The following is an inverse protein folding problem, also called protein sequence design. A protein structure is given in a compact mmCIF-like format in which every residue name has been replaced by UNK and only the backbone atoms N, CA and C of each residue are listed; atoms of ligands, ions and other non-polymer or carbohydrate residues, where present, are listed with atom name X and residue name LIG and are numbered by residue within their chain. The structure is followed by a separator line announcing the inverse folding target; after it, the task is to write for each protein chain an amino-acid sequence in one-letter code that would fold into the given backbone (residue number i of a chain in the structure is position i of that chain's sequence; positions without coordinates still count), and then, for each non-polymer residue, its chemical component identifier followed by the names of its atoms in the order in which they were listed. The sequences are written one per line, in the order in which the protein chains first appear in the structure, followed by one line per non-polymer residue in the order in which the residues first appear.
data_IF_543973035553
#
_entry.id   IF_543973035553
#
_cell.length_a   1.000
_cell.length_b   1.000
_cell.length_c   1.000
_cell.angle_alpha   90.00
_cell.angle_beta   90.00
_cell.angle_gamma   90.00
#
_symmetry.space_group_name_H-M   'P 1'
#
loop_
_entity.id
_entity.type
_entity.pdbx_description
1 polymer ?
#
# COMPACT_ATOMS: atom_id res chain seq x y z
N UNK A 1 -31.86 -24.95 -22.62
CA UNK A 1 -32.11 -23.45 -22.42
C UNK A 1 -31.07 -23.22 -21.43
N UNK A 2 -30.62 -23.93 -20.16
CA UNK A 2 -30.15 -24.11 -19.03
C UNK A 2 -28.46 -23.19 -19.30
N UNK A 3 -27.78 -23.59 -20.45
CA UNK A 3 -26.37 -23.81 -21.12
C UNK A 3 -25.59 -22.38 -20.79
N UNK A 4 -25.96 -21.25 -21.24
CA UNK A 4 -25.58 -19.76 -21.22
C UNK A 4 -25.02 -19.23 -19.64
N UNK A 5 -26.14 -19.70 -18.85
CA UNK A 5 -26.11 -18.90 -17.90
C UNK A 5 -25.11 -19.24 -16.90
N UNK A 6 -24.75 -20.36 -16.68
CA UNK A 6 -23.36 -20.77 -16.04
C UNK A 6 -22.10 -20.57 -16.19
N UNK A 7 -21.87 -20.23 -17.52
CA UNK A 7 -20.93 -19.41 -17.98
C UNK A 7 -20.98 -17.76 -17.58
N UNK A 8 -21.93 -17.33 -18.11
CA UNK A 8 -22.64 -15.65 -17.50
C UNK A 8 -21.96 -15.87 -15.86
N UNK A 9 -22.77 -16.36 -14.75
CA UNK A 9 -22.20 -16.78 -13.84
C UNK A 9 -21.01 -16.48 -13.01
N UNK A 10 -20.19 -17.12 -13.87
CA UNK A 10 -18.56 -17.58 -13.73
C UNK A 10 -17.73 -16.62 -14.03
N UNK A 11 -18.11 -15.54 -15.13
CA UNK A 11 -17.26 -14.63 -15.88
C UNK A 11 -17.87 -13.22 -15.18
N UNK A 12 -19.28 -13.21 -14.38
CA UNK A 12 -19.35 -12.37 -13.33
C UNK A 12 -19.17 -12.08 -12.18
N UNK A 13 -18.52 -13.80 -11.51
CA UNK A 13 -17.77 -14.02 -10.42
C UNK A 13 -16.05 -13.59 -10.61
N UNK A 14 -15.86 -13.75 -11.86
CA UNK A 14 -14.48 -13.28 -12.01
C UNK A 14 -14.30 -11.69 -11.83
N UNK A 15 -15.23 -11.24 -12.67
CA UNK A 15 -15.57 -9.51 -12.65
C UNK A 15 -15.97 -8.73 -11.47
N UNK A 16 -16.49 -9.89 -10.51
CA UNK A 16 -17.29 -8.91 -9.74
C UNK A 16 -16.81 -7.84 -8.83
N UNK A 17 -15.41 -8.09 -8.51
CA UNK A 17 -14.41 -7.23 -7.48
C UNK A 17 -14.07 -6.11 -8.49
N UNK A 18 -14.06 -5.85 -9.83
CA UNK A 18 -13.84 -4.87 -10.92
C UNK A 18 -14.61 -3.85 -11.15
N UNK A 19 -13.98 -2.55 -11.41
CA UNK A 19 -14.63 -1.36 -11.36
C UNK A 19 -15.39 -1.98 -12.81
N UNK A 20 -16.79 -1.62 -12.89
CA UNK A 20 -17.56 -1.12 -14.19
C UNK A 20 -17.36 -0.01 -14.74
N UNK A 21 -16.25 0.12 -15.55
CA UNK A 21 -15.68 0.95 -16.38
C UNK A 21 -15.91 0.26 -17.56
N UNK A 22 -15.97 0.80 -19.00
CA UNK A 22 -16.28 0.26 -19.97
C UNK A 22 -15.45 -0.44 -20.86
N UNK A 23 -14.37 -0.38 -20.64
CA UNK A 23 -13.15 -1.15 -20.95
C UNK A 23 -13.40 -2.25 -20.18
N UNK A 24 -13.41 -2.30 -19.43
CA UNK A 24 -14.02 -3.99 -17.58
C UNK A 24 -15.06 -4.34 -18.83
N UNK A 25 -16.06 -3.36 -19.03
CA UNK A 25 -17.19 -4.16 -19.65
C UNK A 25 -16.50 -4.87 -21.05
N UNK A 26 -15.84 -4.22 -21.73
CA UNK A 26 -16.01 -4.64 -23.16
C UNK A 26 -14.59 -6.07 -22.94
N UNK A 27 -13.75 -6.09 -22.21
CA UNK A 27 -13.46 -7.42 -21.84
C UNK A 27 -13.96 -8.22 -21.11
N UNK A 28 -14.51 -7.82 -20.48
CA UNK A 28 -15.39 -9.29 -19.73
C UNK A 28 -16.69 -10.01 -21.20
N UNK A 29 -17.41 -9.01 -22.03
CA UNK A 29 -17.68 -9.61 -23.18
C UNK A 29 -16.79 -10.10 -23.98
N UNK A 30 -15.46 -9.92 -23.96
CA UNK A 30 -14.01 -10.51 -25.41
C UNK A 30 -14.02 -12.31 -24.34
N UNK A 31 -13.91 -11.95 -23.21
CA UNK A 31 -13.51 -13.17 -22.55
C UNK A 31 -14.87 -13.83 -22.33
N UNK A 32 -15.95 -13.49 -22.23
CA UNK A 32 -17.40 -14.28 -22.55
C UNK A 32 -17.35 -14.76 -23.61
N UNK A 33 -16.85 -14.26 -24.69
CA UNK A 33 -17.18 -14.64 -26.03
C UNK A 33 -16.20 -15.66 -26.84
N UNK A 34 -15.01 -15.51 -26.25
CA UNK A 34 -14.08 -15.97 -26.42
C UNK A 34 -14.41 -17.87 -25.42
N UNK A 35 -14.75 -17.96 -24.41
CA UNK A 35 -15.35 -19.05 -23.66
C UNK A 35 -16.37 -19.44 -24.29
N UNK A 36 -17.08 -18.75 -24.71
CA UNK A 36 -18.15 -19.44 -25.51
C UNK A 36 -17.81 -20.53 -27.08
N UNK A 37 -16.80 -19.63 -27.59
CA UNK A 37 -16.14 -20.43 -28.51
C UNK A 37 -16.12 -21.61 -28.55
N UNK A 38 -14.89 -21.93 -27.56
CA UNK A 38 -13.59 -22.82 -26.96
C UNK A 38 -15.41 -23.96 -26.40
N UNK A 39 -16.08 -23.94 -25.92
CA UNK A 39 -17.14 -24.78 -25.30
C UNK A 39 -17.46 -24.94 -26.57
N UNK A 40 -18.50 -24.46 -27.89
CA UNK A 40 -18.72 -24.64 -28.65
C UNK A 40 -17.57 -25.62 -29.51
N UNK A 41 -16.38 -25.33 -29.57
CA UNK A 41 -15.34 -26.12 -30.00
C UNK A 41 -15.85 -27.54 -29.59
N UNK A 42 -15.33 -27.89 -28.08
CA UNK A 42 -15.15 -28.66 -27.38
C UNK A 42 -16.49 -29.87 -27.80
N UNK A 43 -17.78 -28.87 -27.38
CA UNK A 43 -19.03 -29.82 -28.06
C UNK A 43 -18.89 -30.59 -29.50
N UNK A 44 -18.39 -29.76 -30.44
CA UNK A 44 -18.27 -30.24 -31.60
C UNK A 44 -17.49 -31.30 -31.74
N UNK A 45 -16.12 -31.28 -30.71
CA UNK A 45 -15.47 -32.57 -30.73
C UNK A 45 -16.28 -33.91 -30.22
N UNK A 46 -17.47 -33.81 -29.48
CA UNK A 46 -18.08 -34.72 -28.84
C UNK A 46 -18.02 -34.71 -27.58
N UNK A 47 -17.28 -33.91 -26.73
CA UNK A 47 -17.40 -33.62 -25.31
C UNK A 47 -18.89 -33.30 -24.66
N UNK A 48 -19.13 -33.89 -24.06
CA UNK A 48 -20.15 -33.58 -22.49
C UNK A 48 -20.19 -32.10 -22.49
N UNK A 49 -21.27 -31.15 -22.31
CA UNK A 49 -20.97 -29.87 -21.99
C UNK A 49 -20.46 -29.65 -20.63
N UNK A 50 -20.92 -30.51 -19.86
CA UNK A 50 -20.26 -29.78 -18.51
C UNK A 50 -18.83 -30.53 -18.61
N UNK A 51 -18.78 -31.16 -18.78
CA UNK A 51 -16.83 -31.46 -19.56
C UNK A 51 -16.40 -30.39 -19.78
N UNK A 52 -16.55 -29.57 -20.82
CA UNK A 52 -16.42 -28.79 -21.96
C UNK A 52 -16.57 -27.66 -20.97
N UNK A 53 -17.21 -27.23 -19.99
CA UNK A 53 -17.19 -25.61 -19.32
C UNK A 53 -15.99 -26.31 -18.61
N UNK A 54 -16.11 -27.26 -17.75
CA UNK A 54 -15.20 -27.69 -16.89
C UNK A 54 -13.29 -27.85 -17.31
N UNK A 55 -13.47 -28.26 -18.21
CA UNK A 55 -11.93 -28.06 -18.83
C UNK A 55 -11.58 -26.68 -19.48
N UNK A 56 -12.60 -25.67 -20.18
CA UNK A 56 -12.48 -23.85 -20.46
C UNK A 56 -12.29 -23.51 -19.56
N UNK A 57 -12.81 -23.53 -17.81
CA UNK A 57 -12.15 -22.92 -16.61
C UNK A 57 -10.70 -23.31 -16.36
N UNK A 58 -10.74 -24.30 -16.49
CA UNK A 58 -9.07 -25.06 -15.72
C UNK A 58 -8.23 -24.31 -16.95
N UNK A 59 -8.47 -24.24 -18.10
CA UNK A 59 -7.55 -23.32 -18.99
C UNK A 59 -7.84 -21.49 -18.56
N UNK A 60 -8.51 -21.36 -18.08
CA UNK A 60 -8.66 -19.66 -17.78
C UNK A 60 -7.74 -19.05 -16.46
N UNK A 61 -6.60 -19.97 -15.78
CA UNK A 61 -5.93 -19.60 -14.85
C UNK A 61 -5.20 -18.84 -14.90
N UNK A 62 -4.42 -18.46 -16.30
CA UNK A 62 -3.59 -18.02 -16.99
C UNK A 62 -4.26 -16.46 -17.05
N UNK A 63 -5.27 -16.16 -17.32
CA UNK A 63 -6.42 -15.11 -17.99
C UNK A 63 -6.50 -14.16 -16.31
N UNK A 64 -6.55 -14.94 -15.46
CA UNK A 64 -6.57 -14.34 -13.73
C UNK A 64 -5.51 -13.45 -13.41
N UNK A 65 -4.43 -13.93 -14.13
CA UNK A 65 -3.06 -13.25 -14.46
C UNK A 65 -3.31 -11.59 -15.41
N UNK A 66 -4.03 -12.16 -16.21
CA UNK A 66 -4.50 -10.53 -17.26
C UNK A 66 -5.65 -9.81 -16.68
N UNK A 67 -6.20 -10.46 -15.61
CA UNK A 67 -7.54 -9.54 -15.05
C UNK A 67 -7.01 -9.00 -13.45
N UNK A 68 -5.75 -9.28 -13.21
CA UNK A 68 -5.21 -8.23 -12.07
C UNK A 68 -4.91 -6.83 -12.06
N UNK A 69 -5.44 -6.04 -11.33
CA UNK A 69 -5.86 -4.47 -11.56
C UNK A 69 -4.99 -3.78 -11.89
N UNK A 70 -4.31 -3.84 -13.19
CA UNK A 70 -3.22 -3.44 -14.12
C UNK A 70 -3.21 -2.23 -14.79
N UNK A 71 -3.01 -1.35 -13.40
CA UNK A 71 -3.76 0.29 -13.73
C UNK A 71 -2.31 0.77 -14.55
N UNK A 72 -2.36 1.85 -15.36
CA UNK A 72 -1.74 2.38 -16.67
C UNK A 72 -1.28 3.58 -15.40
N UNK A 73 -0.22 3.85 -15.26
CA UNK A 73 -0.32 5.03 -14.39
C UNK A 73 0.71 5.70 -14.78
N UNK A 74 0.85 7.66 -14.83
CA UNK A 74 2.45 7.73 -15.55
C UNK A 74 3.13 7.76 -14.12
N UNK A 75 4.06 7.00 -14.39
CA UNK A 75 5.26 6.67 -13.39
C UNK A 75 5.72 7.53 -12.45
N UNK A 76 6.23 8.52 -13.85
CA UNK A 76 7.21 9.36 -13.25
C UNK A 76 6.60 10.60 -12.58
N UNK A 77 5.19 10.93 -12.57
CA UNK A 77 4.35 11.80 -11.53
C UNK A 77 4.08 11.26 -10.95
N UNK A 78 3.85 10.00 -10.26
CA UNK A 78 3.68 8.97 -9.32
C UNK A 78 4.83 9.35 -8.42
N UNK A 79 6.21 8.83 -9.10
CA UNK A 79 7.18 9.00 -8.36
C UNK A 79 7.15 10.45 -7.94
N UNK A 80 7.18 11.32 -8.70
CA UNK A 80 7.32 12.94 -8.08
C UNK A 80 6.16 13.34 -7.01
N UNK A 81 5.02 13.00 -7.01
CA UNK A 81 4.60 13.34 -5.76
C UNK A 81 4.52 12.45 -4.58
N UNK A 82 4.93 11.53 -5.02
CA UNK A 82 5.71 10.52 -3.61
C UNK A 82 6.47 10.79 -3.02
N UNK A 83 7.85 11.25 -3.57
CA UNK A 83 9.23 11.90 -3.33
C UNK A 83 8.80 13.24 -2.47
N UNK A 84 7.90 14.24 -3.47
CA UNK A 84 7.38 15.61 -2.68
C UNK A 84 6.46 14.86 -0.95
N UNK A 85 5.78 14.14 -1.20
CA UNK A 85 4.56 13.50 0.34
C UNK A 85 6.30 12.89 1.48
N UNK A 86 7.01 12.47 1.19
CA UNK A 86 8.13 11.94 1.92
C UNK A 86 8.65 13.10 2.06
N UNK A 87 9.16 13.96 1.05
CA UNK A 87 9.79 15.30 2.32
C UNK A 87 8.64 15.92 2.80
N UNK A 88 7.60 16.23 2.81
CA UNK A 88 6.91 16.91 3.85
C UNK A 88 6.78 16.50 5.36
N UNK A 89 6.78 14.84 4.95
CA UNK A 89 6.48 14.31 6.08
C UNK A 89 8.04 14.29 6.90
N UNK A 90 9.25 13.47 6.58
CA UNK A 90 10.31 13.35 6.82
C UNK A 90 10.37 14.98 7.38
N UNK A 91 10.54 16.03 7.04
CA UNK A 91 10.47 17.94 7.64
C UNK A 91 9.86 17.73 8.96
N UNK A 92 8.10 17.32 8.54
CA UNK A 92 7.40 17.30 9.92
C UNK A 92 7.48 16.82 11.11
N UNK A 93 8.43 15.27 10.54
CA UNK A 93 8.85 14.46 12.38
C UNK A 93 10.02 14.88 12.31
N UNK A 94 10.92 15.78 11.29
CA UNK A 94 12.27 16.65 11.94
C UNK A 94 12.09 17.71 12.44
N UNK A 95 10.64 18.57 12.81
CA UNK A 95 10.43 19.45 13.47
C UNK A 95 9.67 19.16 14.93
N UNK A 96 9.05 18.30 14.76
CA UNK A 96 8.73 17.67 15.78
C UNK A 96 9.80 16.35 17.14
N UNK A 97 10.79 16.39 16.32
CA UNK A 97 11.91 15.57 16.92
C UNK A 97 12.62 16.95 17.92
N UNK A 98 12.93 17.97 17.09
CA UNK A 98 13.79 19.25 17.47
C UNK A 98 13.77 18.98 19.81
N UNK A 99 12.80 19.34 20.03
CA UNK A 99 12.46 18.82 21.18
C UNK A 99 13.13 17.92 21.76
N UNK A 100 13.24 16.77 21.26
CA UNK A 100 13.92 15.28 21.85
C UNK A 100 15.19 15.42 21.97
N UNK A 101 16.18 16.62 21.03
CA UNK A 101 17.46 16.67 20.91
C UNK A 101 18.28 17.15 23.00
N UNK A 102 17.19 17.44 23.60
CA UNK A 102 17.92 17.76 25.53
C UNK A 102 18.32 16.49 25.62
N UNK A 103 18.11 15.04 25.36
CA UNK A 103 17.74 13.74 25.47
C UNK A 103 19.33 13.12 24.39
N UNK A 104 20.28 12.26 24.94
CA UNK A 104 21.43 11.48 24.16
C UNK A 104 20.54 10.32 23.02
N UNK A 105 19.93 10.01 23.73
CA UNK A 105 18.67 9.50 22.42
C UNK A 105 17.97 10.24 20.96
N UNK A 106 17.77 11.28 21.54
CA UNK A 106 17.43 11.98 20.89
C UNK A 106 18.13 12.62 19.95
N UNK A 107 18.95 12.92 20.35
CA UNK A 107 20.28 13.47 19.07
C UNK A 107 20.36 13.11 17.80
N UNK A 108 20.78 11.38 17.97
CA UNK A 108 20.53 10.57 16.63
C UNK A 108 19.96 10.55 16.29
N UNK A 109 18.76 10.54 16.43
CA UNK A 109 17.28 10.26 15.73
C UNK A 109 17.09 11.72 15.18
N UNK A 110 17.11 12.65 15.84
CA UNK A 110 16.95 13.80 14.41
C UNK A 110 18.09 14.54 13.46
N UNK A 111 19.21 13.69 13.85
CA UNK A 111 20.51 13.54 12.77
C UNK A 111 19.83 12.77 11.50
N UNK A 112 19.21 11.61 12.19
CA UNK A 112 19.32 10.87 11.00
C UNK A 112 17.81 11.08 10.29
N UNK A 113 17.12 11.53 10.99
CA UNK A 113 15.79 12.52 10.35
C UNK A 113 16.37 13.84 9.22
N UNK A 114 17.49 14.47 9.96
CA UNK A 114 17.82 15.69 8.97
C UNK A 114 18.26 15.09 7.47
N UNK A 115 19.12 14.26 7.66
CA UNK A 115 19.88 13.27 6.68
C UNK A 115 18.80 12.76 5.76
N UNK A 116 17.68 11.80 6.21
CA UNK A 116 16.72 11.36 5.00
C UNK A 116 15.91 12.98 4.56
N UNK A 117 15.63 14.32 5.13
CA UNK A 117 15.41 15.27 4.95
C UNK A 117 16.36 15.72 3.39
N UNK A 118 17.94 15.89 4.15
CA UNK A 118 18.32 16.00 2.95
C UNK A 118 19.18 15.37 1.74
N UNK A 119 18.50 13.85 1.80
CA UNK A 119 18.78 13.35 0.74
C UNK A 119 17.12 12.93 -0.02
N UNK A 120 15.93 13.05 0.44
CA UNK A 120 14.65 13.18 0.03
C UNK A 120 14.83 14.34 -0.91
N UNK A 121 15.23 15.60 -0.23
CA UNK A 121 15.63 16.70 -1.10
C UNK A 121 16.32 17.46 -2.16
N UNK A 122 17.61 16.89 -2.14
CA UNK A 122 18.02 15.99 -3.07
C UNK A 122 17.60 15.56 -4.82
N UNK A 123 17.22 14.29 -3.82
CA UNK A 123 15.91 13.26 -5.24
C UNK A 123 15.26 14.33 -5.41
N UNK A 124 14.62 15.32 -5.26
CA UNK A 124 13.23 15.93 -5.29
C UNK A 124 13.60 17.09 -6.20
N UNK A 125 14.83 17.22 -6.06
CA UNK A 125 15.43 18.81 -6.69
C UNK A 125 16.05 18.01 -7.98
N UNK A 126 16.36 16.85 -7.79
CA UNK A 126 16.82 16.39 -9.24
C UNK A 126 15.87 15.83 -10.24
N UNK A 127 14.90 15.03 -9.61
CA UNK A 127 13.46 14.79 -10.45
C UNK A 127 12.59 15.85 -10.84
N UNK A 128 12.82 16.94 -10.19
CA UNK A 128 12.16 18.27 -10.70
C UNK A 128 12.71 18.73 -11.97
N UNK A 129 14.04 18.88 -12.18
CA UNK A 129 15.11 19.24 -13.41
C UNK A 129 14.29 18.30 -14.58
N UNK A 130 14.23 16.97 -14.49
CA UNK A 130 13.50 15.86 -15.45
C UNK A 130 12.43 15.72 -15.43
N UNK A 131 11.16 16.32 -14.59
CA UNK A 131 9.88 16.28 -14.82
C UNK A 131 9.29 16.40 -16.10
N UNK A 132 9.62 17.78 -16.78
CA UNK A 132 9.02 17.72 -18.05
C UNK A 132 9.84 17.11 -19.60
N UNK A 133 11.10 16.45 -18.89
CA UNK A 133 11.58 15.16 -20.24
C UNK A 133 10.59 14.03 -20.09
N UNK A 134 10.17 13.66 -18.88
CA UNK A 134 9.39 12.51 -18.94
C UNK A 134 8.39 11.60 -18.26
N UNK A 135 7.06 13.39 -18.93
CA UNK A 135 6.08 13.50 -18.73
C UNK A 135 4.97 12.73 -19.86
N UNK A 136 5.75 11.84 -20.40
CA UNK A 136 4.62 10.39 -20.86
C UNK A 136 5.14 9.09 -20.80
N UNK A 137 5.76 9.08 -19.92
CA UNK A 137 6.05 7.80 -19.23
C UNK A 137 5.24 7.04 -18.31
N UNK A 138 4.84 6.05 -18.86
CA UNK A 138 3.42 5.19 -18.66
C UNK A 138 4.16 4.13 -18.05
N UNK A 139 3.73 3.77 -16.17
CA UNK A 139 3.68 2.40 -16.51
C UNK A 139 2.48 1.50 -15.51
N UNK A 140 2.50 0.06 -15.90
CA UNK A 140 1.79 -0.87 -15.56
C UNK A 140 1.94 -1.15 -13.39
N UNK A 141 0.84 -0.71 -12.89
CA UNK A 141 1.12 -0.79 -11.47
C UNK A 141 -0.23 -1.37 -11.07
N UNK A 142 0.17 -2.60 -10.00
CA UNK A 142 -1.02 -3.15 -9.88
C UNK A 142 -1.58 -2.79 -8.58
N UNK A 143 -3.21 -2.29 -8.64
CA UNK A 143 -3.36 -1.16 -7.64
C UNK A 143 -3.79 -1.81 -6.29
N UNK A 144 -4.71 -3.25 -6.70
CA UNK A 144 -5.23 -4.46 -5.88
C UNK A 144 -3.66 -4.80 -5.05
N UNK A 145 -3.08 -4.75 -5.52
CA UNK A 145 -1.71 -5.20 -4.57
C UNK A 145 -1.18 -3.98 -3.64
N UNK A 146 -1.55 -3.35 -3.96
CA UNK A 146 -0.47 -1.48 -2.95
C UNK A 146 -1.42 -1.47 -2.42
N UNK A 147 -2.89 -1.69 -2.85
CA UNK A 147 -3.70 -1.68 -1.40
C UNK A 147 -4.11 -2.37 -0.27
N UNK A 148 -3.67 -3.91 -0.48
CA UNK A 148 -3.72 -5.11 0.67
C UNK A 148 -1.78 -4.33 1.10
N UNK A 149 -1.28 -4.12 0.80
CA UNK A 149 0.38 -3.83 1.07
C UNK A 149 0.31 -2.48 2.02
N UNK A 150 -0.84 -1.41 1.68
CA UNK A 150 -1.02 -0.24 2.63
C UNK A 150 -1.77 -0.71 3.98
N UNK A 151 -2.58 -1.66 3.94
CA UNK A 151 -3.60 -2.03 5.48
C UNK A 151 -2.47 -3.09 5.83
N UNK A 152 -1.53 -3.49 5.17
CA UNK A 152 -0.40 -4.30 6.30
C UNK A 152 0.31 -3.87 6.67
N UNK A 153 1.13 -2.46 6.37
CA UNK A 153 2.08 -1.68 6.47
C UNK A 153 1.31 -1.04 7.71
N UNK A 154 0.11 -0.63 7.96
CA UNK A 154 -0.70 -0.35 9.09
C UNK A 154 -1.12 -1.51 10.15
N UNK A 155 -1.21 -2.33 9.70
CA UNK A 155 -1.35 -3.44 10.91
C UNK A 155 0.72 -3.82 11.64
N UNK A 156 1.44 -3.95 10.66
CA UNK A 156 2.79 -4.14 11.15
C UNK A 156 2.86 -2.97 12.21
N UNK A 157 2.87 -1.46 11.37
CA UNK A 157 3.13 -0.45 12.40
C UNK A 157 2.54 -0.07 13.82
N UNK A 158 0.96 -1.04 13.92
CA UNK A 158 0.21 -0.92 15.46
C UNK A 158 1.07 -1.68 16.27
N UNK A 159 1.60 -3.17 15.74
CA UNK A 159 1.97 -4.00 16.31
C UNK A 159 3.23 -3.25 17.10
N UNK A 160 4.20 -3.14 15.80
CA UNK A 160 5.38 -2.62 15.99
C UNK A 160 5.52 -1.48 17.47
N UNK A 161 4.39 -0.71 17.07
CA UNK A 161 4.02 0.41 18.62
C UNK A 161 3.28 0.21 19.83
N UNK A 162 2.36 -1.37 19.67
CA UNK A 162 2.11 -2.02 20.96
C UNK A 162 3.40 -2.48 21.59
N UNK A 163 4.31 -3.23 20.81
CA UNK A 163 5.32 -3.79 21.42
C UNK A 163 6.47 -3.09 21.94
N UNK A 164 6.53 -1.87 21.47
CA UNK A 164 7.57 -0.78 21.73
C UNK A 164 6.99 -0.51 22.99
N UNK A 165 6.00 0.02 23.11
CA UNK A 165 5.25 0.87 24.30
C UNK A 165 4.88 -0.30 25.18
N UNK A 166 4.69 -1.36 25.31
CA UNK A 166 4.93 -2.45 26.23
C UNK A 166 6.25 -2.74 26.45
N UNK A 167 7.01 -3.12 26.06
CA UNK A 167 8.70 -2.88 26.39
C UNK A 167 9.04 -1.77 27.27
N UNK A 168 8.39 -0.39 26.96
CA UNK A 168 9.07 0.50 27.50
C UNK A 168 8.44 0.76 28.93
N UNK A 169 7.48 0.47 28.39
CA UNK A 169 6.17 0.06 30.18
C UNK A 169 7.23 -0.60 31.09
N UNK A 170 7.66 -2.25 30.79
CA UNK A 170 7.84 -2.90 31.55
C UNK A 170 9.51 -2.21 31.96
N UNK A 171 10.22 -2.00 30.93
CA UNK A 171 11.53 -1.65 31.49
C UNK A 171 11.28 -0.60 32.48
N UNK A 172 10.16 0.70 32.57
CA UNK A 172 10.39 1.72 33.51
C UNK A 172 9.64 1.44 34.50
N UNK A 173 8.41 0.52 34.46
CA UNK A 173 7.51 -0.01 35.99
C UNK A 173 7.30 -1.14 36.38
N UNK A 174 7.97 -2.16 35.16
CA UNK A 174 7.94 -3.48 35.55
C UNK A 174 8.53 -3.84 37.21
N UNK A 175 9.50 -3.36 37.61
CA UNK A 175 10.06 -3.52 38.92
C UNK A 175 9.39 -3.16 39.96
N UNK A 176 8.72 -1.84 39.77
CA UNK A 176 7.47 -1.22 40.56
C UNK A 176 5.92 -1.89 40.72
N UNK A 177 5.72 -2.46 39.26
CA UNK A 177 4.45 -3.42 39.71
C UNK A 177 4.95 -4.53 40.19
N UNK A 178 5.85 -5.26 39.96
CA UNK A 178 6.55 -6.82 40.64
C UNK A 178 6.76 -6.33 42.46
N UNK A 179 6.75 -5.31 42.74
CA UNK A 179 7.36 -4.77 44.40
C UNK A 179 6.25 -4.23 45.06
N UNK A 180 4.96 -4.01 44.13
CA UNK A 180 3.71 -3.44 44.58
C UNK A 180 3.88 -1.65 44.91
N UNK A 181 5.09 -1.04 44.00
CA UNK A 181 5.43 -0.04 45.07
C UNK A 181 4.31 1.22 43.94
N UNK A 182 4.24 2.06 44.51
CA UNK A 182 3.77 3.29 43.93
C UNK A 182 4.37 4.24 42.46
N UNK A 183 3.56 4.36 41.90
CA UNK A 183 4.46 4.83 40.32
C UNK A 183 4.59 6.53 40.92
N UNK A 184 5.76 6.50 40.84
CA UNK A 184 5.78 7.71 41.29
C UNK A 184 6.79 8.54 39.95
N UNK A 185 6.36 9.75 39.29
CA UNK A 185 6.95 10.46 38.78
C UNK A 185 7.73 11.80 39.28
N UNK A 186 9.13 11.95 39.77
CA UNK A 186 10.17 12.39 40.79
C UNK A 186 10.36 13.69 39.47
N UNK A 187 9.38 14.83 39.62
CA UNK A 187 9.56 16.14 39.21
C UNK A 187 9.10 16.35 37.42
N UNK A 188 9.25 17.40 36.86
CA UNK A 188 8.94 17.79 35.35
C UNK A 188 10.12 16.85 34.73
N UNK A 189 11.29 16.91 34.85
CA UNK A 189 12.11 16.27 33.73
C UNK A 189 12.09 14.94 34.19
N UNK A 190 11.45 14.29 34.81
CA UNK A 190 11.61 12.68 34.42
C UNK A 190 10.12 12.76 33.48
N UNK A 191 8.98 13.92 33.79
CA UNK A 191 8.11 13.63 32.84
C UNK A 191 8.11 13.74 31.95
N UNK A 192 9.03 14.50 31.30
CA UNK A 192 9.56 15.07 30.11
C UNK A 192 10.29 14.19 29.47
N UNK A 193 11.46 13.27 30.03
CA UNK A 193 12.33 11.80 29.40
C UNK A 193 11.09 11.12 29.33
N UNK A 194 10.22 10.39 30.48
CA UNK A 194 9.22 9.60 29.63
C UNK A 194 8.39 9.89 28.61
N UNK A 195 7.84 11.16 28.63
CA UNK A 195 7.11 11.52 27.45
C UNK A 195 7.89 11.29 26.12
N UNK A 196 9.27 11.91 25.97
CA UNK A 196 10.14 11.63 24.83
C UNK A 196 10.16 9.78 24.55
N UNK A 197 10.08 8.99 25.39
CA UNK A 197 10.86 7.84 25.05
C UNK A 197 9.41 7.25 24.32
N UNK A 198 8.55 7.42 24.56
CA UNK A 198 7.39 7.33 23.56
C UNK A 198 7.18 8.18 22.82
N UNK A 199 7.64 9.08 22.66
CA UNK A 199 7.62 10.33 21.50
C UNK A 199 8.56 9.70 20.11
N UNK A 200 9.43 9.16 20.19
CA UNK A 200 10.71 8.70 19.58
C UNK A 200 9.87 7.97 18.66
N UNK A 201 9.56 6.96 18.98
CA UNK A 201 9.22 5.92 18.12
C UNK A 201 7.64 5.88 17.09
N UNK A 202 7.09 6.91 17.90
CA UNK A 202 5.66 7.51 17.09
C UNK A 202 6.39 8.04 15.89
N UNK A 203 7.38 8.55 15.52
CA UNK A 203 7.92 9.13 13.97
C UNK A 203 8.16 8.31 13.38
N UNK A 204 7.69 7.06 13.38
CA UNK A 204 7.79 5.92 12.77
C UNK A 204 6.20 5.95 11.66
N UNK A 205 5.38 6.48 11.90
CA UNK A 205 4.41 6.53 11.80
C UNK A 205 4.35 7.17 10.17
N UNK A 206 5.76 7.64 10.00
CA UNK A 206 5.64 8.27 7.98
C UNK A 206 5.80 7.34 7.05
N UNK A 207 5.74 5.88 7.52
CA UNK A 207 6.05 4.97 6.67
C UNK A 207 4.33 4.33 6.10
N UNK A 208 3.63 3.66 7.53
CA UNK A 208 2.27 3.55 6.98
C UNK A 208 1.53 4.75 5.85
N UNK A 209 1.94 5.91 6.55
CA UNK A 209 1.35 7.26 5.73
C UNK A 209 1.74 7.67 4.42
N UNK A 210 3.05 7.39 4.08
CA UNK A 210 3.64 7.10 2.38
C UNK A 210 3.29 5.87 1.55
N UNK A 211 2.85 4.85 2.26
CA UNK A 211 2.41 3.50 1.72
C UNK A 211 1.04 3.86 1.20
N UNK A 212 -0.04 4.12 2.25
CA UNK A 212 -1.45 4.96 1.88
C UNK A 212 -1.59 5.70 0.83
N UNK A 213 -0.83 7.03 0.86
CA UNK A 213 -0.03 7.99 -0.19
C UNK A 213 -0.38 7.55 -1.37
N UNK A 214 0.97 6.39 -1.37
CA UNK A 214 0.96 5.71 -3.12
C UNK A 214 -0.20 5.56 -3.08
N UNK A 215 -1.40 4.46 -2.58
CA UNK A 215 -2.52 3.35 -3.15
C UNK A 215 -3.50 5.27 -3.14
N UNK A 216 -3.34 6.14 -2.99
CA UNK A 216 -4.10 7.04 -2.87
C UNK A 216 -3.83 7.66 -4.59
N UNK A 217 -2.34 7.99 -4.67
CA UNK A 217 -2.38 8.61 -5.85
C UNK A 217 -1.98 7.41 -6.93
N UNK A 218 -1.89 6.34 -6.88
CA UNK A 218 -2.15 5.21 -7.89
C UNK A 218 -3.93 5.46 -8.49
N UNK A 219 -4.57 5.90 -7.98
CA UNK A 219 -6.35 5.99 -8.07
C UNK A 219 -6.50 7.37 -8.77
N UNK A 220 -5.70 8.37 -8.64
CA UNK A 220 -6.14 9.69 -8.90
C UNK A 220 -5.16 9.97 -10.15
N UNK A 221 -4.48 9.16 -10.70
CA UNK A 221 -3.14 9.29 -11.90
C UNK A 221 -3.41 8.56 -12.55
N UNK A 222 -4.44 7.58 -13.02
CA UNK A 222 -4.84 6.57 -13.20
C UNK A 222 -4.95 7.18 -14.71
N UNK A 223 -4.23 7.12 -16.10
CA UNK A 223 -4.76 7.62 -17.06
C UNK A 223 -6.53 6.86 -17.60
N UNK A 224 -7.22 7.92 -17.96
CA UNK A 224 -8.16 7.49 -18.08
C UNK A 224 -7.84 8.17 -19.46
N UNK A 225 -7.90 7.01 -21.01
CA UNK A 225 -8.29 7.33 -21.93
C UNK A 225 -9.33 7.78 -22.30
N UNK A 226 -9.69 8.87 -23.09
CA UNK A 226 -10.75 9.61 -23.95
C UNK A 226 -11.87 8.83 -24.12
#
# INVERSE_FOLDING_TARGET
MTNRHDLEIFVDRLFANQRKTKEVVELKNEVLSNLEARVTDYMENGMEYQSAISLAIDNIEDIEALIDDNQKVYSYRFRYDLVQSALIYSLLAWIVTIPARFLPSGIGVNTLLLCVVVLTGAVYLSMSRHLKRYEKQTAVINAGKLAKWSKGAWWLWSIFIVVVSMYTFVIQYGSDLWFGRELRIDGPYSFYVTVMRYAIPMTSVIIPLLVQKACKLTLRLEVNEP
#
